data_IF_982624136878
#
_entry.id   IF_982624136878
#
_cell.length_a   1.000
_cell.length_b   1.000
_cell.length_c   1.000
_cell.angle_alpha   90.00
_cell.angle_beta   90.00
_cell.angle_gamma   90.00
#
_symmetry.space_group_name_H-M   'P 1'
#
loop_
_entity.id
_entity.type
_entity.pdbx_description
1 polymer ?
#
# COMPACT_ATOMS: atom_id res chain seq x y z
N UNK A 1 14.66 4.90 4.99
CA UNK A 1 13.79 5.96 5.17
C UNK A 1 13.85 6.73 6.11
N UNK A 2 14.66 8.24 6.56
CA UNK A 2 14.86 8.74 7.84
C UNK A 2 15.18 9.83 7.61
N UNK A 3 14.68 10.99 8.68
CA UNK A 3 15.88 12.31 7.94
C UNK A 3 16.85 12.32 8.42
N UNK A 4 17.68 13.41 7.53
CA UNK A 4 19.09 13.43 7.02
C UNK A 4 19.19 14.67 8.74
N UNK A 5 20.29 14.40 9.74
CA UNK A 5 20.83 15.47 10.71
C UNK A 5 20.29 14.58 12.17
N UNK A 6 20.09 15.70 12.92
CA UNK A 6 19.93 15.26 14.47
C UNK A 6 18.78 14.49 14.95
N UNK A 7 17.65 14.24 13.76
CA UNK A 7 16.88 13.03 14.17
C UNK A 7 17.21 11.57 13.20
N UNK A 8 18.04 11.30 12.69
CA UNK A 8 18.07 10.32 11.86
C UNK A 8 17.88 9.37 12.84
N UNK A 9 17.80 8.35 12.42
CA UNK A 9 17.21 7.10 13.10
C UNK A 9 16.01 7.70 14.36
N UNK A 10 15.79 7.96 14.98
CA UNK A 10 14.69 8.29 15.44
C UNK A 10 13.30 8.83 14.62
N UNK A 11 13.27 9.02 13.32
CA UNK A 11 12.12 9.17 12.52
C UNK A 11 11.84 8.35 11.54
N UNK A 12 11.15 7.68 11.27
CA UNK A 12 11.06 6.23 10.29
C UNK A 12 9.40 6.94 9.87
N UNK A 13 9.52 6.01 8.83
CA UNK A 13 7.97 5.99 7.65
C UNK A 13 7.84 4.52 7.74
N UNK A 14 6.24 4.47 7.69
CA UNK A 14 5.33 3.49 7.55
C UNK A 14 5.73 2.58 6.41
N UNK A 15 6.14 1.08 6.81
CA UNK A 15 5.86 0.21 5.19
C UNK A 15 4.93 0.64 3.92
N UNK A 16 4.50 0.08 2.88
CA UNK A 16 3.55 -0.18 2.31
C UNK A 16 2.68 -0.95 2.72
N UNK A 17 1.61 -0.62 2.78
CA UNK A 17 0.64 -2.04 3.55
C UNK A 17 0.04 -1.77 4.65
N UNK A 18 1.17 -1.05 5.47
CA UNK A 18 0.99 -0.92 7.15
C UNK A 18 -0.48 -0.44 7.56
N UNK A 19 -1.06 -0.18 8.04
CA UNK A 19 -2.15 0.56 8.90
C UNK A 19 -2.16 0.45 10.08
N UNK A 20 -2.47 1.41 10.59
CA UNK A 20 -3.15 1.78 12.35
C UNK A 20 -4.30 0.85 12.59
N UNK A 21 -4.69 0.10 13.50
CA UNK A 21 -5.42 0.06 14.09
C UNK A 21 -6.15 0.86 15.44
N UNK A 22 -7.55 0.40 15.96
CA UNK A 22 -8.20 1.60 16.59
C UNK A 22 -7.70 1.67 17.71
N UNK A 23 -6.93 0.82 18.48
CA UNK A 23 -5.76 1.29 19.65
C UNK A 23 -4.45 1.72 19.43
N UNK A 24 -4.19 2.31 18.14
CA UNK A 24 -3.05 2.84 18.04
C UNK A 24 -2.21 2.19 17.32
N UNK A 25 -1.95 0.95 17.43
CA UNK A 25 -0.92 0.30 17.01
C UNK A 25 -0.15 -0.25 15.59
N UNK A 26 0.66 -0.16 15.19
CA UNK A 26 0.58 -0.09 13.54
C UNK A 26 0.40 -2.13 13.58
N UNK A 27 -0.42 -2.29 12.22
CA UNK A 27 -0.52 -2.87 11.86
C UNK A 27 0.22 -3.68 10.26
N UNK A 28 0.22 -4.64 10.27
CA UNK A 28 0.70 -5.14 8.46
C UNK A 28 0.12 -6.77 8.28
N UNK A 29 -0.59 -7.05 6.39
CA UNK A 29 -1.04 -7.58 6.16
C UNK A 29 -0.20 -9.06 6.23
N UNK A 30 -0.58 -10.33 6.72
CA UNK A 30 -0.18 -11.77 5.94
C UNK A 30 -1.31 -12.51 5.66
N UNK A 31 -0.71 -13.14 4.67
CA UNK A 31 -1.71 -14.32 4.54
C UNK A 31 -1.59 -15.51 5.37
N UNK A 32 -2.74 -16.10 5.46
CA UNK A 32 -2.19 -17.48 6.49
C UNK A 32 -2.25 -18.61 5.15
N UNK A 33 -0.76 -19.12 6.30
CA UNK A 33 -0.69 -20.64 5.65
C UNK A 33 -1.27 -21.89 6.33
N UNK A 34 -1.54 -22.94 5.98
CA UNK A 34 -2.17 -24.18 7.21
C UNK A 34 -1.35 -24.89 5.90
N UNK A 35 -0.83 -26.16 6.29
CA UNK A 35 -0.63 -27.56 6.02
C UNK A 35 0.32 -27.26 4.83
N UNK A 36 1.03 -26.29 4.73
CA UNK A 36 2.08 -25.69 3.83
C UNK A 36 1.34 -25.26 2.18
N UNK A 37 0.06 -24.62 2.79
CA UNK A 37 -0.79 -24.29 1.34
C UNK A 37 -0.98 -22.93 1.90
N UNK A 38 -1.13 -21.88 1.31
CA UNK A 38 -1.36 -20.40 1.50
C UNK A 38 -2.70 -19.96 1.11
N UNK A 39 -3.41 -19.34 1.61
CA UNK A 39 -4.99 -19.07 1.72
C UNK A 39 -4.39 -17.85 0.82
N UNK A 40 -4.75 -17.78 -0.90
CA UNK A 40 -4.36 -16.91 -1.93
C UNK A 40 -6.19 -16.03 -2.07
N UNK A 41 -7.00 -16.17 -1.24
CA UNK A 41 -7.95 -15.24 -0.78
C UNK A 41 -7.75 -14.01 -0.91
N UNK A 42 -8.61 -13.10 -0.79
CA UNK A 42 -8.44 -11.23 -0.23
C UNK A 42 -9.08 -12.06 1.22
N UNK A 43 -9.67 -12.34 1.52
CA UNK A 43 -10.03 -12.70 2.98
C UNK A 43 -9.41 -13.05 3.80
N UNK A 44 -8.03 -14.57 3.25
CA UNK A 44 -7.25 -14.92 4.07
C UNK A 44 -6.06 -14.11 4.43
N UNK A 45 -6.22 -12.57 4.17
CA UNK A 45 -5.43 -11.74 4.86
C UNK A 45 -6.04 -11.04 6.03
N UNK A 46 -4.64 -11.26 7.10
CA UNK A 46 -4.98 -10.65 8.01
C UNK A 46 -3.83 -9.81 9.04
N UNK A 47 -4.97 -8.64 9.60
CA UNK A 47 -3.78 -7.70 9.63
C UNK A 47 -3.30 -7.89 11.35
N UNK A 48 -1.82 -7.84 11.68
CA UNK A 48 -1.04 -8.71 12.51
C UNK A 48 -0.29 -7.40 13.25
N UNK A 49 -0.47 -6.98 14.58
CA UNK A 49 0.26 -6.59 15.37
C UNK A 49 1.92 -7.10 15.75
N UNK A 50 3.16 -6.54 15.78
CA UNK A 50 4.11 -6.96 16.34
C UNK A 50 3.78 -7.90 17.27
N UNK A 51 3.31 -7.76 18.33
CA UNK A 51 3.16 -8.76 19.22
C UNK A 51 2.36 -9.83 19.46
N UNK A 52 1.51 -10.11 17.88
CA UNK A 52 1.02 -11.19 17.34
C UNK A 52 2.10 -12.11 16.33
N UNK A 53 2.46 -11.29 16.07
CA UNK A 53 3.57 -11.66 14.84
C UNK A 53 4.98 -12.34 15.49
N UNK A 54 5.46 -11.98 16.43
CA UNK A 54 6.54 -12.36 17.40
C UNK A 54 6.55 -13.55 17.38
N UNK A 55 7.61 -14.62 17.02
CA UNK A 55 7.35 -15.92 16.73
C UNK A 55 6.89 -17.00 16.18
N UNK A 56 6.38 -16.22 14.63
CA UNK A 56 6.04 -16.96 13.94
C UNK A 56 6.83 -16.82 12.55
N UNK A 57 6.84 -18.09 11.94
CA UNK A 57 7.36 -18.59 10.88
C UNK A 57 7.31 -17.62 9.92
N UNK A 58 7.50 -16.76 9.09
CA UNK A 58 6.70 -15.58 7.58
C UNK A 58 8.06 -16.49 6.79
N UNK A 59 7.08 -16.90 5.71
CA UNK A 59 7.66 -17.07 4.12
C UNK A 59 7.65 -15.77 3.54
N UNK A 60 8.52 -15.79 2.80
CA UNK A 60 8.58 -14.17 1.78
C UNK A 60 7.44 -14.32 0.44
N UNK A 61 7.02 -13.12 0.17
CA UNK A 61 5.74 -12.81 -0.74
C UNK A 61 6.41 -13.18 -1.48
N UNK A 62 7.96 -13.60 -2.29
CA UNK A 62 8.02 -14.31 -3.67
C UNK A 62 8.51 -15.70 -3.73
N UNK A 63 7.97 -16.42 -2.41
CA UNK A 63 8.13 -17.67 -2.76
C UNK A 63 7.19 -18.40 -3.72
N UNK A 64 7.67 -19.66 -4.70
CA UNK A 64 7.07 -19.77 -5.84
C UNK A 64 5.98 -20.74 -4.99
N UNK A 65 5.05 -20.62 -5.50
CA UNK A 65 3.39 -21.40 -5.30
C UNK A 65 2.76 -21.99 -6.37
N UNK A 66 2.27 -22.99 -6.24
CA UNK A 66 1.58 -23.24 -7.53
C UNK A 66 0.02 -22.88 -7.64
N UNK A 67 -0.72 -23.49 -8.58
CA UNK A 67 -2.34 -22.84 -8.59
C UNK A 67 -3.02 -23.17 -7.81
N UNK A 68 -2.65 -24.12 -6.93
CA UNK A 68 -3.33 -24.44 -5.60
C UNK A 68 -3.16 -23.74 -4.18
N UNK A 69 -1.97 -22.75 -4.22
CA UNK A 69 -1.65 -22.38 -3.43
C UNK A 69 -0.05 -22.72 -2.49
N UNK A 70 0.32 -24.19 -3.17
CA UNK A 70 1.17 -24.92 -2.43
C UNK A 70 2.36 -24.47 -2.33
N UNK A 71 3.91 -24.57 -1.76
CA UNK A 71 5.17 -24.55 -2.03
C UNK A 71 5.74 -25.01 -2.88
N UNK A 72 6.21 -24.94 -4.19
CA UNK A 72 6.93 -25.56 -5.30
C UNK A 72 8.19 -26.26 -4.53
N UNK A 73 8.72 -25.37 -3.76
CA UNK A 73 10.21 -26.03 -3.24
C UNK A 73 9.54 -26.86 -1.92
N UNK A 74 10.77 -27.78 -1.75
CA UNK A 74 10.48 -28.39 -0.50
C UNK A 74 11.33 -27.58 0.34
N UNK A 75 12.44 -26.68 0.46
CA UNK A 75 12.43 -25.36 1.47
C UNK A 75 12.09 -24.30 1.22
N UNK A 76 12.09 -23.49 2.23
CA UNK A 76 11.18 -22.03 2.02
C UNK A 76 11.93 -21.21 2.50
N UNK A 77 12.39 -20.16 2.26
CA UNK A 77 12.96 -19.68 2.82
C UNK A 77 12.21 -18.36 3.63
N UNK A 78 12.41 -18.41 5.29
CA UNK A 78 11.03 -17.55 5.84
C UNK A 78 12.11 -16.40 6.63
N UNK A 79 11.47 -15.81 7.66
CA UNK A 79 11.99 -15.18 9.01
C UNK A 79 11.54 -15.15 10.17
N UNK A 80 11.96 -15.33 10.81
CA UNK A 80 11.55 -15.23 12.43
C UNK A 80 11.96 -14.63 13.58
N UNK A 81 11.79 -13.11 13.88
CA UNK A 81 12.20 -12.47 14.85
C UNK A 81 13.07 -11.56 13.77
N UNK A 82 14.40 -11.93 14.62
CA UNK A 82 15.65 -11.61 13.65
C UNK A 82 16.45 -12.10 12.82
N UNK A 83 16.19 -13.98 12.94
CA UNK A 83 16.76 -14.86 11.96
C UNK A 83 16.06 -15.13 10.63
N UNK A 84 16.69 -15.48 9.86
CA UNK A 84 16.18 -15.97 8.28
C UNK A 84 16.65 -17.77 8.39
N UNK A 85 15.70 -18.12 8.82
CA UNK A 85 15.72 -20.09 8.82
C UNK A 85 15.16 -20.40 7.34
N UNK A 86 15.82 -21.50 6.89
CA UNK A 86 15.19 -22.43 5.66
C UNK A 86 14.30 -23.03 6.30
N UNK A 87 13.29 -23.04 6.27
CA UNK A 87 12.20 -24.64 7.12
C UNK A 87 11.35 -24.97 5.99
N UNK A 88 10.48 -26.30 6.39
CA UNK A 88 9.54 -26.84 5.17
C UNK A 88 8.45 -26.34 5.12
N UNK A 89 8.06 -26.32 4.53
CA UNK A 89 6.50 -25.63 4.08
C UNK A 89 5.66 -25.65 5.28
N UNK A 90 5.65 -27.21 5.46
CA UNK A 90 4.96 -27.35 7.30
C UNK A 90 4.95 -26.47 8.12
N UNK A 91 5.95 -26.25 8.90
CA UNK A 91 6.22 -24.61 9.41
C UNK A 91 6.21 -23.59 9.46
N UNK A 92 5.67 -23.42 7.89
CA UNK A 92 5.49 -22.10 7.53
C UNK A 92 4.07 -21.76 8.09
N UNK A 93 3.82 -20.62 8.89
CA UNK A 93 2.54 -20.10 9.52
C UNK A 93 1.51 -19.09 8.66
N UNK A 94 2.68 -18.12 8.32
CA UNK A 94 2.58 -16.89 7.59
C UNK A 94 2.97 -16.60 6.52
N UNK A 95 2.46 -15.99 5.09
CA UNK A 95 3.15 -15.69 4.26
C UNK A 95 2.99 -13.92 3.69
N UNK A 96 4.01 -13.51 3.93
CA UNK A 96 4.02 -11.87 2.91
C UNK A 96 3.36 -11.94 1.98
N UNK A 97 2.62 -10.94 1.80
CA UNK A 97 1.68 -10.48 0.34
C UNK A 97 2.10 -10.08 -0.60
N UNK A 98 2.92 -9.24 -0.13
CA UNK A 98 4.15 -9.23 -1.19
C UNK A 98 5.66 -8.34 -1.10
N UNK A 99 6.20 -8.75 -1.55
CA UNK A 99 7.81 -8.46 -1.47
C UNK A 99 7.98 -6.68 -1.02
N UNK A 100 7.13 -5.92 -2.18
CA UNK A 100 7.13 -4.59 -1.51
C UNK A 100 6.75 -4.03 -0.33
N UNK A 101 6.17 -4.93 0.80
CA UNK A 101 6.02 -4.81 2.11
C UNK A 101 7.02 -4.49 2.71
N UNK A 102 8.05 -4.79 2.75
CA UNK A 102 9.67 -4.64 3.28
C UNK A 102 9.71 -2.62 3.19
N UNK A 103 9.59 -1.80 1.79
CA UNK A 103 9.65 -0.82 1.72
C UNK A 103 9.02 0.49 2.18
N UNK A 104 9.32 1.38 2.59
CA UNK A 104 8.33 2.64 2.87
C UNK A 104 8.08 3.40 1.17
N UNK A 105 6.88 3.75 1.38
CA UNK A 105 6.33 4.46 0.07
C UNK A 105 7.49 5.05 -0.61
N UNK A 106 8.10 5.93 -0.13
CA UNK A 106 8.90 6.49 -0.85
C UNK A 106 10.26 5.84 -1.50
N UNK A 107 10.63 4.75 -0.47
CA UNK A 107 11.52 4.01 -0.74
C UNK A 107 10.67 3.10 -2.87
N UNK A 108 9.80 2.84 -2.46
CA UNK A 108 8.85 1.95 -3.52
C UNK A 108 8.95 3.13 -4.98
N UNK A 109 8.71 4.42 -4.62
CA UNK A 109 8.96 5.14 -6.01
C UNK A 109 10.15 5.06 -6.48
N UNK A 110 11.13 4.55 -6.15
CA UNK A 110 12.38 4.65 -6.69
C UNK A 110 13.04 3.61 -7.34
N UNK A 111 12.76 3.75 -8.83
CA UNK A 111 12.98 2.56 -10.26
C UNK A 111 14.40 2.30 -9.68
N UNK A 112 14.69 1.11 -9.51
CA UNK A 112 16.08 0.15 -9.75
C UNK A 112 16.68 0.35 -8.79
N UNK A 113 16.23 0.47 -6.92
CA UNK A 113 16.30 0.49 -5.83
C UNK A 113 17.23 -0.16 -5.88
N UNK A 114 17.86 -1.32 -5.91
CA UNK A 114 18.94 -2.64 -6.06
C UNK A 114 19.79 -2.07 -6.11
N UNK A 115 20.29 -1.53 -7.43
CA UNK A 115 21.03 -1.36 -7.52
C UNK A 115 22.12 0.17 -6.92
N UNK A 116 21.19 0.91 -6.08
CA UNK A 116 21.13 1.94 -5.60
C UNK A 116 22.18 1.97 -4.13
N UNK A 117 23.29 2.56 -3.71
CA UNK A 117 23.65 2.76 -2.61
C UNK A 117 22.17 3.30 -1.73
N UNK A 118 22.40 2.71 -0.41
CA UNK A 118 21.74 2.86 0.71
C UNK A 118 21.59 4.55 0.99
N UNK A 119 22.73 5.12 1.03
CA UNK A 119 22.99 6.61 1.59
C UNK A 119 21.97 7.32 0.60
N UNK A 120 22.11 6.73 -0.71
CA UNK A 120 21.57 7.70 -2.14
C UNK A 120 20.31 7.36 -1.90
N UNK A 121 19.97 6.58 -1.62
CA UNK A 121 18.63 6.13 -1.72
C UNK A 121 17.68 6.82 -0.23
N UNK A 122 18.57 6.96 0.64
CA UNK A 122 17.79 8.16 1.49
C UNK A 122 17.81 9.47 1.33
N UNK A 123 18.83 9.99 0.75
CA UNK A 123 19.15 11.16 0.23
C UNK A 123 17.95 11.38 -0.99
N UNK A 124 17.38 10.71 -1.95
CA UNK A 124 16.18 10.55 -2.70
C UNK A 124 15.00 10.64 -1.87
N UNK A 125 14.48 9.76 -1.17
CA UNK A 125 13.78 9.42 -0.44
C UNK A 125 13.46 10.70 0.49
N UNK A 126 14.40 11.36 1.22
CA UNK A 126 14.28 12.92 1.59
C UNK A 126 13.48 13.80 0.29
N UNK A 127 14.26 13.77 -0.78
CA UNK A 127 14.18 14.97 -1.55
C UNK A 127 12.97 14.95 -2.35
N UNK A 128 12.17 13.79 -2.29
CA UNK A 128 10.65 13.19 -3.03
C UNK A 128 9.97 14.04 -1.98
N UNK A 129 10.12 14.50 -0.79
CA UNK A 129 8.76 15.00 -0.03
C UNK A 129 9.23 16.21 -0.19
N UNK A 130 9.95 17.08 -0.73
CA UNK A 130 10.39 18.48 -0.97
C UNK A 130 10.12 19.06 -2.60
N UNK A 131 9.31 17.84 -3.26
CA UNK A 131 8.66 18.26 -4.99
C UNK A 131 8.14 18.67 -4.46
N UNK A 132 8.07 19.70 -5.85
CA UNK A 132 6.70 20.73 -5.64
C UNK A 132 5.41 20.29 -6.93
N UNK A 133 4.47 20.27 -6.78
CA UNK A 133 3.21 20.59 -8.01
C UNK A 133 3.49 20.96 -8.98
N UNK A 134 3.30 20.60 -10.52
CA UNK A 134 3.40 20.67 -11.44
C UNK A 134 2.26 21.73 -11.72
N UNK A 135 1.83 22.58 -12.57
CA UNK A 135 1.03 22.94 -13.36
C UNK A 135 0.85 22.48 -14.03
N UNK A 136 1.72 21.50 -14.92
CA UNK A 136 1.56 20.40 -16.11
C UNK A 136 1.75 18.99 -15.54
N UNK A 137 1.69 18.03 -14.96
CA UNK A 137 1.52 17.14 -14.50
C UNK A 137 1.99 16.21 -15.75
N UNK A 138 2.58 15.29 -15.50
CA UNK A 138 3.08 14.11 -16.57
C UNK A 138 3.50 12.85 -15.85
N UNK A 139 2.91 12.02 -16.51
CA UNK A 139 3.09 10.58 -15.94
C UNK A 139 4.91 9.90 -16.06
N UNK A 140 5.48 9.63 -15.29
CA UNK A 140 7.19 9.45 -15.12
C UNK A 140 6.99 8.33 -16.33
N UNK A 141 8.28 8.42 -17.20
CA UNK A 141 8.17 7.09 -18.03
C UNK A 141 9.20 5.97 -17.85
N UNK A 142 9.57 6.17 -16.81
CA UNK A 142 9.95 5.03 -15.86
C UNK A 142 9.52 4.90 -14.37
N UNK A 143 9.10 3.83 -14.24
CA UNK A 143 8.05 3.61 -13.25
C UNK A 143 8.46 2.95 -12.23
N UNK A 144 7.95 2.28 -10.93
CA UNK A 144 7.94 1.11 -10.08
C UNK A 144 6.47 0.39 -10.48
N UNK A 145 5.38 1.19 -11.02
CA UNK A 145 3.73 0.30 -10.94
C UNK A 145 3.14 1.09 -10.07
N UNK A 146 3.59 1.53 -8.82
CA UNK A 146 3.01 2.26 -7.50
C UNK A 146 2.02 3.03 -7.71
N UNK A 147 2.84 4.48 -8.94
CA UNK A 147 2.54 5.52 -8.88
C UNK A 147 1.21 5.82 -8.46
N UNK A 148 0.18 4.83 -9.80
CA UNK A 148 -0.97 4.70 -9.83
C UNK A 148 -1.73 4.73 -8.63
N UNK A 149 -1.93 3.95 -7.64
CA UNK A 149 -2.67 3.24 -6.43
C UNK A 149 -2.39 4.23 -5.56
N UNK A 150 -0.90 4.94 -5.54
CA UNK A 150 -0.73 6.13 -4.19
C UNK A 150 -0.83 7.52 -4.38
N UNK A 151 -1.27 7.85 -5.85
CA UNK A 151 -2.21 8.66 -6.33
C UNK A 151 -3.55 8.65 -5.95
N UNK A 152 -4.17 7.42 -6.33
CA UNK A 152 -5.74 7.05 -5.80
C UNK A 152 -6.11 6.99 -3.97
N UNK A 153 -5.06 6.31 -3.30
CA UNK A 153 -5.49 6.10 -1.97
C UNK A 153 -4.80 7.49 -1.58
N UNK A 154 -4.25 8.41 -1.85
CA UNK A 154 -3.54 9.89 -1.17
C UNK A 154 -4.74 10.67 -1.62
N UNK A 155 -5.91 10.20 -2.18
CA UNK A 155 -6.85 11.15 -2.03
C UNK A 155 -6.68 12.66 -2.39
N UNK A 156 -6.18 13.06 -3.40
CA UNK A 156 -5.30 14.50 -3.66
C UNK A 156 -5.98 14.79 -4.56
N UNK A 157 -7.00 13.84 -5.58
CA UNK A 157 -7.69 13.47 -6.92
C UNK A 157 -8.54 13.24 -6.49
N UNK A 158 -10.30 13.58 -6.93
CA UNK A 158 -11.17 12.81 -6.74
C UNK A 158 -11.89 12.30 -7.74
N UNK A 159 -12.33 10.98 -8.13
CA UNK A 159 -11.97 10.07 -9.03
C UNK A 159 -13.93 10.16 -8.56
N UNK A 160 -14.49 10.08 -9.72
CA UNK A 160 -16.21 9.52 -10.02
C UNK A 160 -16.44 7.88 -9.29
N UNK A 161 -17.15 7.69 -8.39
CA UNK A 161 -17.70 6.69 -7.55
C UNK A 161 -18.55 5.48 -8.48
N UNK A 162 -18.67 5.97 -9.63
CA UNK A 162 -19.58 5.40 -11.03
C UNK A 162 -19.96 6.38 -12.17
N UNK A 163 -20.45 5.24 -13.11
CA UNK A 163 -21.13 5.83 -14.52
C UNK A 163 -22.30 7.06 -13.64
N UNK A 164 -22.41 7.95 -14.80
CA UNK A 164 -23.43 9.05 -14.47
C UNK A 164 -23.36 10.42 -15.49
N UNK A 165 -23.98 11.47 -14.92
CA UNK A 165 -23.79 12.59 -15.89
C UNK A 165 -23.61 13.84 -15.51
N UNK A 166 -22.70 14.85 -15.40
CA UNK A 166 -21.71 15.93 -15.40
C UNK A 166 -23.19 16.85 -15.17
N UNK A 167 -24.04 17.38 -14.18
CA UNK A 167 -25.03 17.95 -14.19
C UNK A 167 -24.79 19.47 -14.52
N UNK A 168 -23.51 19.71 -13.10
CA UNK A 168 -22.64 20.85 -13.42
C UNK A 168 -21.45 21.34 -12.97
N UNK A 169 -20.34 22.19 -13.87
CA UNK A 169 -19.39 22.69 -13.21
C UNK A 169 -18.91 23.80 -13.22
N UNK A 170 -18.28 24.09 -12.01
CA UNK A 170 -17.59 25.96 -12.55
C UNK A 170 -16.51 25.66 -11.39
N UNK A 171 -15.58 26.62 -11.27
CA UNK A 171 -14.30 26.76 -10.91
C UNK A 171 -13.70 25.90 -9.77
N UNK A 172 -14.85 25.68 -8.80
CA UNK A 172 -14.96 25.27 -7.99
C UNK A 172 -15.64 24.07 -6.95
N UNK A 173 -16.31 23.47 -7.87
CA UNK A 173 -17.89 22.86 -7.74
C UNK A 173 -17.81 22.08 -8.93
N UNK A 174 -18.04 20.65 -8.82
CA UNK A 174 -18.84 19.56 -10.14
C UNK A 174 -19.97 18.87 -9.20
N UNK A 175 -21.63 19.15 -9.70
CA UNK A 175 -22.47 17.74 -9.67
C UNK A 175 -22.26 17.10 -10.62
N UNK A 176 -22.20 15.62 -9.98
CA UNK A 176 -22.72 14.73 -10.99
C UNK A 176 -23.66 13.78 -10.38
N UNK A 177 -24.47 13.60 -11.37
CA UNK A 177 -25.98 12.93 -10.87
C UNK A 177 -25.68 11.22 -11.57
N UNK A 178 -25.60 10.27 -10.58
CA UNK A 178 -25.12 9.26 -10.68
C UNK A 178 -26.24 8.06 -11.31
N UNK A 179 -25.97 7.47 -12.35
CA UNK A 179 -26.82 6.36 -12.89
C UNK A 179 -26.99 5.19 -11.46
N UNK A 180 -28.01 4.78 -10.78
CA UNK A 180 -28.41 3.85 -9.76
C UNK A 180 -28.94 3.01 -9.61
N UNK A 181 -28.86 1.89 -9.72
CA UNK A 181 -29.97 0.34 -9.92
C UNK A 181 -30.83 0.57 -8.88
N UNK A 182 -31.82 0.13 -9.15
CA UNK A 182 -33.02 -0.20 -7.90
C UNK A 182 -32.96 0.00 -6.80
N UNK A 183 -31.22 -1.86 -6.81
CA UNK A 183 -30.48 -2.25 -5.24
C UNK A 183 -30.32 -1.50 -4.57
N UNK A 184 -28.99 -0.54 -5.85
CA UNK A 184 -28.05 0.55 -5.28
C UNK A 184 -29.19 1.67 -4.53
N UNK A 185 -30.30 2.16 -5.27
CA UNK A 185 -30.70 2.93 -4.39
C UNK A 185 -31.82 2.82 -3.07
N UNK A 186 -32.01 1.92 -3.08
CA UNK A 186 -32.46 1.13 -1.97
C UNK A 186 -31.58 0.81 -0.30
N UNK A 187 -30.35 0.23 -0.96
CA UNK A 187 -29.29 0.30 0.19
C UNK A 187 -28.18 1.28 0.23
N UNK A 188 -28.10 2.32 -0.53
CA UNK A 188 -27.77 3.69 -0.66
C UNK A 188 -28.66 4.39 0.48
N UNK A 189 -28.13 5.56 1.28
CA UNK A 189 -28.52 6.27 2.08
C UNK A 189 -28.29 8.33 1.23
N UNK A 190 -27.38 7.55 0.29
CA UNK A 190 -26.66 9.25 -0.12
C UNK A 190 -27.30 9.34 -1.47
N UNK A 191 -27.33 10.67 -1.60
CA UNK A 191 -28.33 10.97 -2.48
C UNK A 191 -28.11 10.94 -3.91
N UNK A 192 -28.32 10.54 -5.14
CA UNK A 192 -27.74 10.45 -6.82
C UNK A 192 -27.02 11.50 -7.12
N UNK A 193 -27.59 12.68 -6.56
CA UNK A 193 -26.60 13.79 -7.16
C UNK A 193 -25.97 14.14 -5.62
N UNK A 194 -24.18 14.25 -6.39
CA UNK A 194 -23.60 14.70 -5.36
C UNK A 194 -22.54 15.65 -5.95
N UNK A 195 -22.28 16.37 -4.77
CA UNK A 195 -21.43 17.42 -5.08
C UNK A 195 -19.98 17.52 -4.64
N UNK A 196 -19.15 17.71 -5.47
CA UNK A 196 -17.37 17.87 -5.09
C UNK A 196 -17.18 19.60 -5.06
N UNK A 197 -16.44 19.46 -4.32
CA UNK A 197 -16.03 21.07 -3.93
C UNK A 197 -14.37 20.73 -4.01
N UNK A 198 -13.84 21.40 -4.80
CA UNK A 198 -12.60 21.69 -5.47
C UNK A 198 -12.09 22.68 -5.05
N UNK A 199 -11.33 23.02 -3.62
CA UNK A 199 -10.30 24.60 -3.04
C UNK A 199 -9.48 24.23 -4.33
N UNK A 200 -9.32 25.84 -5.06
CA UNK A 200 -7.99 26.07 -5.49
C UNK A 200 -6.71 26.25 -4.50
N UNK A 201 -5.89 25.59 -5.63
CA UNK A 201 -4.31 25.65 -5.10
C UNK A 201 -3.85 26.14 -4.43
N UNK A 202 -3.79 26.34 -3.04
CA UNK A 202 -2.69 27.23 -1.69
C UNK A 202 -2.10 26.49 -1.24
N UNK A 203 -0.82 27.17 -0.80
CA UNK A 203 0.52 26.97 0.21
C UNK A 203 -0.91 27.25 1.48
N UNK A 204 -0.91 26.71 2.33
CA UNK A 204 -0.65 26.25 3.56
C UNK A 204 0.28 27.07 4.42
N UNK A 205 0.11 27.69 5.53
CA UNK A 205 1.35 28.56 6.40
C UNK A 205 1.67 27.39 7.46
#
# INVERSE_FOLDING_TARGET
>A
ETPEGPNIGLISSLCVYAKINELGFISTPYRKVADGKVDISDEGIEYLTAEEEEDKIIAQGNAPLDDEGKFVREKVKARRDADYPVVTPDQVELMDVSPQQIASIAASLIPFLEHDDANRALMGSNMMRQAVPLLRTEAPIVGTGIEKQLVEDSRTQIAAEGDGVVEYVDATTIRILYDRNEDEEFVSFEPALKEYRIPKFRKTN
#
